data_IF_772950867234
#
_entry.id   IF_772950867234
#
_cell.length_a   1.000
_cell.length_b   1.000
_cell.length_c   1.000
_cell.angle_alpha   90.00
_cell.angle_beta   90.00
_cell.angle_gamma   90.00
#
_symmetry.space_group_name_H-M   'P 1'
#
loop_
_entity.id
_entity.type
_entity.pdbx_description
1 polymer ?
#
# COMPACT_ATOMS: atom_id res chain seq x y z
N UNK A 1 -7.76 -13.06 1.27
CA UNK A 1 -7.38 -11.72 1.83
C UNK A 1 -7.05 -11.31 0.41
N UNK A 2 -7.22 -10.27 -0.36
CA UNK A 2 -6.77 -9.42 -1.45
C UNK A 2 -6.62 -8.14 -0.92
N UNK A 3 -5.12 -7.84 -1.31
CA UNK A 3 -4.97 -6.57 -0.90
C UNK A 3 -4.36 -5.43 -2.16
N UNK A 4 -4.28 -4.42 -2.58
CA UNK A 4 -3.37 -3.33 -3.69
C UNK A 4 -2.93 -2.20 -2.34
N UNK A 5 -1.70 -2.24 -3.35
CA UNK A 5 -0.69 -1.18 -2.89
C UNK A 5 -0.88 0.16 -3.84
N UNK A 6 -2.24 1.23 -3.82
CA UNK A 6 -2.19 2.16 -4.60
C UNK A 6 -1.12 3.34 -4.53
N UNK A 7 -0.04 3.61 -5.28
CA UNK A 7 0.71 3.91 -5.33
C UNK A 7 2.55 4.11 -4.97
N UNK A 8 2.32 2.27 -5.87
CA UNK A 8 3.93 1.38 -5.63
C UNK A 8 4.89 2.28 -6.59
N UNK A 9 5.48 3.46 -5.68
CA UNK A 9 6.68 4.32 -5.53
C UNK A 9 7.54 3.29 -4.31
N UNK A 10 8.37 4.63 -3.91
CA UNK A 10 9.67 3.64 -3.04
C UNK A 10 9.30 3.16 -2.11
N UNK A 11 8.19 3.52 -1.33
CA UNK A 11 7.82 3.29 -0.06
C UNK A 11 7.11 2.07 -0.46
N UNK A 12 6.05 1.85 -1.29
CA UNK A 12 5.17 0.71 -1.91
C UNK A 12 5.59 -0.01 -2.25
N UNK A 13 6.56 0.21 -3.50
CA UNK A 13 7.75 -0.93 -3.58
C UNK A 13 8.71 -1.82 -2.48
N UNK A 14 8.66 -1.47 -1.74
CA UNK A 14 9.45 -1.82 -0.52
C UNK A 14 8.62 -2.93 0.42
N UNK A 15 7.42 -2.15 0.51
CA UNK A 15 6.45 -2.68 1.08
C UNK A 15 5.70 -3.84 0.39
N UNK A 16 5.19 -3.58 -0.36
CA UNK A 16 4.90 -4.83 -1.39
C UNK A 16 5.36 -5.87 -1.63
N UNK A 17 7.15 -5.52 -1.72
CA UNK A 17 7.89 -6.70 -1.88
C UNK A 17 7.88 -7.53 -0.23
N UNK A 18 8.25 -6.95 0.69
CA UNK A 18 7.56 -7.69 1.80
C UNK A 18 6.59 -8.51 1.78
N UNK A 19 5.25 -7.78 1.61
CA UNK A 19 4.22 -8.33 2.05
C UNK A 19 3.92 -9.72 0.95
N UNK A 20 4.31 -9.52 -0.41
CA UNK A 20 4.08 -10.72 -1.02
C UNK A 20 6.10 -11.52 -1.00
N UNK A 21 6.57 -11.53 -0.41
CA UNK A 21 7.57 -12.41 0.41
C UNK A 21 6.70 -13.51 1.27
N UNK A 22 6.01 -12.63 2.43
CA UNK A 22 5.73 -12.95 3.30
C UNK A 22 4.02 -13.91 3.07
N UNK A 23 4.20 -14.08 1.80
CA UNK A 23 2.53 -14.75 1.36
C UNK A 23 1.40 -14.08 0.95
N UNK A 24 1.18 -13.12 1.19
CA UNK A 24 0.56 -11.85 1.03
C UNK A 24 -0.04 -11.99 -0.46
N UNK A 25 -1.32 -11.64 -0.80
CA UNK A 25 -2.26 -11.64 -2.29
C UNK A 25 -1.97 -10.05 -2.20
N UNK A 26 -1.16 -9.73 -3.05
CA UNK A 26 -0.74 -8.03 -2.74
C UNK A 26 -0.46 -7.73 -4.62
N UNK A 27 -1.56 -6.67 -5.16
CA UNK A 27 -1.05 -6.13 -6.36
C UNK A 27 -0.71 -4.72 -5.87
N UNK A 28 0.46 -4.45 -6.74
CA UNK A 28 1.11 -3.14 -6.59
C UNK A 28 0.40 -2.49 -7.95
N UNK A 29 0.11 -1.32 -7.50
CA UNK A 29 -0.06 -0.14 -8.21
C UNK A 29 0.39 1.01 -8.43
N UNK A 30 0.91 1.48 -9.92
CA UNK A 30 1.80 2.53 -9.91
C UNK A 30 1.23 2.92 -11.46
N UNK A 31 1.26 4.39 -11.78
CA UNK A 31 1.10 5.26 -13.10
C UNK A 31 1.91 5.25 -14.17
N UNK A 32 3.41 4.88 -13.24
CA UNK A 32 4.40 4.64 -14.71
C UNK A 32 4.70 3.50 -15.22
N UNK A 33 4.53 3.20 -16.53
CA UNK A 33 4.36 1.98 -16.84
C UNK A 33 5.55 1.45 -17.09
N UNK A 34 6.50 1.57 -17.08
CA UNK A 34 8.24 1.57 -16.91
C UNK A 34 8.19 0.84 -15.82
N UNK A 35 7.81 1.58 -14.26
CA UNK A 35 8.23 1.04 -13.01
C UNK A 35 7.49 -0.71 -13.02
N UNK A 36 5.59 -0.11 -13.57
CA UNK A 36 5.40 -1.79 -13.57
C UNK A 36 5.73 -2.69 -14.48
N UNK A 37 6.06 -2.41 -15.91
CA UNK A 37 6.77 -3.62 -16.55
C UNK A 37 8.04 -4.34 -16.20
N UNK A 38 8.83 -3.33 -15.44
CA UNK A 38 9.93 -3.70 -15.04
C UNK A 38 9.67 -4.60 -13.41
N UNK A 39 8.72 -4.37 -12.48
CA UNK A 39 8.43 -4.59 -11.44
C UNK A 39 7.62 -6.02 -11.79
N UNK A 40 6.97 -6.49 -12.88
CA UNK A 40 6.57 -7.51 -13.69
C UNK A 40 7.42 -8.74 -14.22
N UNK A 41 8.54 -7.93 -14.93
CA UNK A 41 9.48 -8.58 -15.54
C UNK A 41 10.78 -9.42 -15.00
N UNK A 42 10.90 -8.64 -13.87
CA UNK A 42 12.36 -8.60 -13.22
C UNK A 42 11.99 -8.95 -11.88
N UNK A 43 10.76 -8.48 -11.25
CA UNK A 43 10.30 -8.58 -9.84
C UNK A 43 11.01 -6.97 -9.07
N UNK A 44 10.55 -7.04 -8.07
CA UNK A 44 10.81 -5.97 -7.01
C UNK A 44 12.34 -6.55 -6.75
N UNK A 45 13.32 -5.28 -7.03
CA UNK A 45 14.72 -5.16 -6.16
C UNK A 45 14.39 -4.26 -5.32
N UNK A 46 15.30 -4.81 -4.29
CA UNK A 46 15.17 -3.53 -2.96
C UNK A 46 16.45 -3.61 -2.49
N UNK A 47 17.61 -2.65 -2.53
CA UNK A 47 19.07 -2.83 -2.06
C UNK A 47 18.95 -1.78 -0.75
N UNK A 48 20.13 -1.34 0.05
CA UNK A 48 20.34 -0.67 0.83
C UNK A 48 20.83 -1.60 1.71
N UNK A 49 20.05 -1.22 2.96
CA UNK A 49 19.87 -1.82 4.00
C UNK A 49 19.73 -3.28 4.07
N UNK A 50 19.36 -3.67 3.03
CA UNK A 50 19.08 -5.45 2.94
C UNK A 50 19.27 -5.99 0.75
N UNK A 51 19.24 -6.77 0.71
CA UNK A 51 19.25 -6.73 -0.67
C UNK A 51 18.51 -8.05 -1.01
N UNK A 52 17.46 -7.91 -1.92
CA UNK A 52 16.61 -8.85 -1.95
C UNK A 52 15.71 -8.66 -3.47
N UNK A 53 15.37 -9.96 -4.11
CA UNK A 53 14.62 -9.35 -5.36
C UNK A 53 13.49 -10.65 -5.06
N UNK A 54 12.16 -10.18 -5.25
CA UNK A 54 10.54 -10.84 -4.92
C UNK A 54 10.05 -10.65 -6.15
N UNK A 55 10.09 -11.64 -6.68
CA UNK A 55 8.71 -11.61 -7.87
C UNK A 55 7.34 -11.05 -7.57
N UNK A 56 6.49 -9.82 -8.39
CA UNK A 56 5.84 -8.98 -7.30
C UNK A 56 4.56 -9.19 -8.94
N UNK A 57 3.39 -9.12 -8.19
CA UNK A 57 2.56 -8.95 -9.55
C UNK A 57 2.16 -6.95 -9.34
N UNK A 58 1.89 -5.91 -10.25
CA UNK A 58 2.11 -5.05 -10.19
C UNK A 58 0.84 -4.50 -12.21
N UNK A 59 0.40 -3.79 -11.38
CA UNK A 59 -0.82 -2.89 -12.44
C UNK A 59 -0.80 -1.60 -12.52
N UNK A 60 -0.91 -1.31 -13.86
CA UNK A 60 -1.60 0.55 -13.93
C UNK A 60 -3.10 0.59 -13.58
N UNK A 61 -3.42 1.69 -12.98
CA UNK A 61 -4.44 1.91 -12.73
C UNK A 61 -5.88 1.41 -13.58
N UNK A 62 -5.53 1.65 -14.39
CA UNK A 62 -6.48 0.88 -15.55
C UNK A 62 -6.88 -0.51 -15.67
N UNK A 63 -5.29 -1.11 -15.45
CA UNK A 63 -5.48 -2.62 -15.61
C UNK A 63 -5.89 -3.48 -13.84
N UNK A 64 -6.20 -2.30 -13.11
CA UNK A 64 -7.10 -2.91 -11.90
C UNK A 64 -8.77 -3.90 -12.16
N UNK A 65 -8.74 -4.91 -11.60
CA UNK A 65 -10.34 -5.56 -11.50
C UNK A 65 -10.24 -6.39 -10.46
N UNK A 66 -11.75 -6.71 -9.77
CA UNK A 66 -12.40 -6.95 -8.66
C UNK A 66 -12.39 -6.28 -8.00
N UNK A 67 -12.65 -6.85 -6.10
CA UNK A 67 -12.49 -5.79 -5.48
C UNK A 67 -11.35 -6.74 -4.39
N UNK A 68 -11.33 -5.64 -3.39
CA UNK A 68 -10.19 -6.05 -2.13
C UNK A 68 -10.58 -5.59 -1.21
N UNK A 69 -10.25 -6.15 -0.26
CA UNK A 69 -10.19 -6.05 1.08
C UNK A 69 -9.42 -4.83 1.70
N UNK A 70 -8.09 -4.84 1.43
CA UNK A 70 -7.42 -3.33 1.57
C UNK A 70 -7.03 -2.76 0.87
N UNK A 71 -6.57 -1.70 0.30
CA UNK A 71 -6.07 -1.05 -0.31
C UNK A 71 -4.90 -0.09 0.83
N UNK A 72 -3.74 0.22 0.05
CA UNK A 72 -2.85 1.19 0.84
C UNK A 72 -2.68 2.23 -0.04
N UNK A 73 -3.04 2.99 0.85
CA UNK A 73 -3.19 4.46 -0.40
C UNK A 73 -1.87 5.03 0.21
N UNK A 74 -0.68 4.92 -0.58
CA UNK A 74 0.76 6.05 -0.61
C UNK A 74 0.60 6.87 -1.81
N UNK A 75 -0.23 7.28 -2.19
CA UNK A 75 0.13 8.32 -3.30
C UNK A 75 0.08 10.20 -2.25
N UNK A 76 0.30 10.77 -3.06
CA UNK A 76 0.63 12.43 -2.65
C UNK A 76 -1.10 12.92 -2.05
N UNK A 77 -1.53 13.35 -0.90
CA UNK A 77 -2.80 13.57 -0.64
C UNK A 77 -3.34 14.59 -1.65
N UNK A 78 -2.77 15.25 -2.30
CA UNK A 78 -3.37 16.71 -3.00
C UNK A 78 -4.25 15.76 -4.16
N UNK A 79 -4.47 14.46 -4.31
CA UNK A 79 -4.98 13.93 -5.80
C UNK A 79 -6.14 12.99 -4.79
N UNK A 80 -6.32 12.69 -3.05
CA UNK A 80 -7.22 11.95 -2.92
C UNK A 80 -8.66 11.92 -3.27
N UNK A 81 -9.12 13.43 -3.61
CA UNK A 81 -10.64 13.49 -3.84
C UNK A 81 -11.19 12.80 -5.21
N UNK A 82 -9.89 12.67 -6.17
CA UNK A 82 -9.91 11.96 -7.69
C UNK A 82 -9.82 10.63 -7.28
N UNK A 83 -8.92 10.00 -6.80
CA UNK A 83 -8.34 8.79 -6.25
C UNK A 83 -9.01 7.81 -5.10
N UNK A 84 -9.73 8.48 -4.37
CA UNK A 84 -10.46 7.53 -3.35
C UNK A 84 -11.62 7.55 -4.15
N UNK A 85 -11.98 8.33 -4.91
CA UNK A 85 -13.57 8.58 -5.74
C UNK A 85 -13.12 6.97 -6.59
N UNK A 86 -12.26 7.24 -7.55
CA UNK A 86 -11.80 5.87 -8.14
C UNK A 86 -11.66 4.61 -7.79
N UNK A 87 -11.14 4.57 -6.39
CA UNK A 87 -10.87 3.52 -5.92
C UNK A 87 -11.82 2.99 -4.94
N UNK A 88 -13.00 3.89 -4.49
CA UNK A 88 -14.45 3.34 -4.32
C UNK A 88 -14.94 2.14 -4.77
N UNK A 89 -15.02 1.55 -6.12
CA UNK A 89 -15.62 0.55 -6.88
C UNK A 89 -14.85 -0.20 -6.43
N UNK A 90 -13.54 -0.29 -5.92
CA UNK A 90 -12.80 -1.79 -5.85
C UNK A 90 -12.73 -2.05 -4.69
N UNK A 91 -13.52 -1.32 -3.48
CA UNK A 91 -13.66 -1.93 -2.15
C UNK A 91 -14.59 -3.19 -2.02
N UNK A 92 -14.37 -4.42 -1.33
CA UNK A 92 -15.44 -5.08 -0.78
C UNK A 92 -16.45 -4.19 0.09
N UNK A 93 -17.18 -5.14 0.30
CA UNK A 93 -18.33 -4.52 1.60
C UNK A 93 -17.66 -3.87 2.53
N UNK A 94 -16.71 -4.95 3.03
CA UNK A 94 -16.28 -4.55 4.50
C UNK A 94 -14.99 -3.70 4.49
N UNK A 95 -14.47 -3.62 2.84
CA UNK A 95 -12.99 -3.23 2.64
C UNK A 95 -12.75 -1.95 2.96
N UNK A 96 -11.55 -2.19 3.41
CA UNK A 96 -10.95 -0.38 4.00
C UNK A 96 -9.55 0.13 2.94
N UNK A 97 -9.46 1.55 3.08
CA UNK A 97 -8.59 1.95 2.54
C UNK A 97 -8.00 2.41 3.62
N UNK A 98 -6.24 2.23 3.73
CA UNK A 98 -5.39 2.76 4.89
C UNK A 98 -4.82 3.16 3.95
N UNK A 99 -4.77 4.84 4.75
CA UNK A 99 -3.91 5.60 4.11
C UNK A 99 -2.49 5.87 5.14
N UNK A 100 -1.19 5.35 4.04
CA UNK A 100 0.13 5.70 4.61
C UNK A 100 0.84 6.98 4.32
N UNK A 101 -0.14 8.14 4.02
CA UNK A 101 0.27 9.45 3.93
C UNK A 101 0.35 10.47 5.09
N UNK A 102 1.27 11.17 4.74
CA UNK A 102 1.93 12.05 5.99
C UNK A 102 0.45 13.01 5.78
N UNK A 103 0.48 13.75 7.54
CA UNK A 103 -0.57 14.59 8.05
C UNK A 103 -2.00 14.01 8.34
N UNK A 104 -2.80 14.78 8.13
CA UNK A 104 -4.50 13.80 8.64
C UNK A 104 -5.32 13.52 7.09
N UNK A 105 -4.71 12.60 6.42
CA UNK A 105 -5.82 12.87 5.06
C UNK A 105 -7.07 11.69 5.60
N UNK A 106 -7.54 11.70 6.65
CA UNK A 106 -8.49 10.79 7.22
C UNK A 106 -9.89 10.98 6.75
N UNK A 107 -10.20 12.11 7.48
CA UNK A 107 -11.60 13.05 7.52
C UNK A 107 -11.76 13.20 6.24
N UNK A 108 -10.82 13.61 5.06
CA UNK A 108 -11.52 13.95 3.78
C UNK A 108 -11.59 12.51 3.06
N UNK A 109 -10.86 11.03 3.62
CA UNK A 109 -11.00 10.30 2.72
C UNK A 109 -12.39 9.64 3.35
N UNK A 110 -12.71 9.73 4.68
CA UNK A 110 -14.02 9.33 5.23
C UNK A 110 -15.32 10.02 4.56
N UNK A 111 -14.86 11.45 4.03
CA UNK A 111 -16.23 12.31 3.52
C UNK A 111 -16.72 11.34 2.37
N UNK A 112 -16.08 10.50 1.53
CA UNK A 112 -16.37 9.83 0.48
C UNK A 112 -16.27 8.60 0.59
N UNK A 113 -15.76 8.02 1.30
CA UNK A 113 -16.22 6.31 1.51
C UNK A 113 -16.55 5.95 2.83
N UNK A 114 -16.66 6.76 3.61
CA UNK A 114 -17.58 6.80 4.88
C UNK A 114 -16.20 6.03 5.75
N UNK A 115 -16.63 6.14 7.17
CA UNK A 115 -15.74 6.22 8.54
C UNK A 115 -15.18 4.68 8.62
N UNK A 116 -16.77 3.50 8.39
CA UNK A 116 -16.03 2.28 8.03
C UNK A 116 -15.62 1.88 7.22
N UNK A 117 -14.78 2.49 6.04
CA UNK A 117 -14.02 2.30 5.43
C UNK A 117 -12.85 2.74 5.22
N UNK A 118 -12.45 3.46 6.60
CA UNK A 118 -11.22 4.34 6.33
C UNK A 118 -10.35 4.12 7.67
N UNK A 119 -8.51 4.09 7.18
CA UNK A 119 -8.00 3.37 8.71
C UNK A 119 -6.60 4.44 8.40
N UNK A 120 -6.24 4.89 9.23
CA UNK A 120 -4.87 5.70 9.44
C UNK A 120 -3.69 4.38 9.45
N UNK A 121 -2.27 4.82 8.85
CA UNK A 121 -1.05 4.49 9.52
C UNK A 121 -0.11 4.75 9.26
N UNK A 122 0.65 5.69 10.20
CA UNK A 122 1.67 6.11 10.05
C UNK A 122 3.09 5.36 9.93
N UNK A 123 3.93 5.40 8.71
CA UNK A 123 4.83 4.50 8.72
C UNK A 123 6.31 6.14 9.30
N UNK A 124 7.53 5.01 9.97
CA UNK A 124 8.49 5.88 10.65
C UNK A 124 9.80 5.15 9.74
N UNK A 125 9.93 4.32 8.14
CA UNK A 125 11.25 4.17 7.65
C UNK A 125 11.10 4.83 6.20
N UNK A 126 11.94 4.94 5.61
CA UNK A 126 12.27 5.28 4.47
C UNK A 126 12.71 4.42 3.59
N UNK A 127 13.14 4.74 2.13
CA UNK A 127 12.98 3.94 0.95
C UNK A 127 13.15 5.06 -0.30
N UNK A 128 14.08 4.52 -1.44
CA UNK A 128 14.21 5.82 -2.57
C UNK A 128 13.67 4.48 -4.04
N UNK A 129 13.37 5.76 -4.69
CA UNK A 129 13.22 5.07 -5.93
C UNK A 129 14.55 5.14 -7.03
N UNK A 130 15.29 3.91 -6.84
CA UNK A 130 16.25 4.27 -8.24
C UNK A 130 16.20 4.06 -9.38
N UNK A 131 15.77 3.52 -9.94
CA UNK A 131 14.85 3.69 -11.05
C UNK A 131 13.93 2.22 -11.49
N UNK A 132 13.25 1.86 -12.18
CA UNK A 132 12.47 1.38 -12.41
C UNK A 132 12.30 -0.19 -11.94
N UNK A 133 11.68 -0.83 -10.77
CA UNK A 133 11.79 -1.69 -10.31
C UNK A 133 12.97 -2.15 -9.50
N UNK A 134 13.78 -0.59 -9.05
CA UNK A 134 14.25 -0.73 -8.04
C UNK A 134 14.55 -0.13 -6.69
N UNK A 135 14.10 -0.28 -5.58
CA UNK A 135 14.01 0.77 -4.62
C UNK A 135 15.34 0.33 -3.53
N UNK A 136 15.64 1.32 -2.60
CA UNK A 136 16.66 1.27 -1.41
C UNK A 136 15.73 1.58 -0.92
N UNK A 137 16.03 0.65 0.32
CA UNK A 137 15.24 0.27 1.66
C UNK A 137 16.66 1.24 2.70
N UNK A 138 16.33 2.54 2.96
CA UNK A 138 17.38 3.55 3.52
C UNK A 138 17.46 3.26 5.58
N UNK A 139 16.35 2.78 5.69
CA UNK A 139 15.64 2.20 7.42
C UNK A 139 16.03 0.80 7.35
N UNK A 140 16.95 0.61 8.77
CA UNK A 140 17.07 -0.86 9.21
C UNK A 140 15.45 -1.50 9.23
N UNK A 141 15.68 -2.95 8.45
CA UNK A 141 14.94 -3.95 8.25
C UNK A 141 14.45 -3.74 9.40
N UNK A 142 14.80 -3.86 10.98
CA UNK A 142 14.40 -4.11 11.68
C UNK A 142 13.25 -3.05 12.25
N UNK A 143 13.86 -1.65 12.00
CA UNK A 143 13.02 -1.07 12.37
C UNK A 143 11.53 -0.62 11.46
N UNK A 144 11.18 -1.32 10.56
CA UNK A 144 9.81 -1.03 9.98
C UNK A 144 8.73 -0.92 10.51
N UNK A 145 7.74 0.15 11.29
CA UNK A 145 7.10 -0.13 12.09
C UNK A 145 5.85 0.80 11.62
N UNK A 146 4.49 -0.13 12.07
CA UNK A 146 3.46 1.05 11.63
C UNK A 146 2.55 1.03 13.11
N UNK A 147 2.22 2.63 13.03
CA UNK A 147 1.50 2.87 13.70
C UNK A 147 0.16 3.33 13.18
N UNK A 148 -0.87 2.20 13.72
CA UNK A 148 -2.40 2.71 13.23
C UNK A 148 -3.53 3.23 14.11
N UNK A 149 -4.28 3.53 13.29
CA UNK A 149 -4.93 4.73 14.09
C UNK A 149 -6.72 3.81 13.45
N UNK A 150 -7.73 3.91 14.13
CA UNK A 150 -8.73 3.90 13.30
C UNK A 150 -10.22 5.04 13.60
N UNK A 151 -10.72 5.21 12.35
CA UNK A 151 -11.81 5.63 12.67
C UNK A 151 -13.14 4.97 13.44
N UNK A 152 -13.61 5.66 13.91
CA UNK A 152 -15.12 5.09 15.05
C UNK A 152 -15.70 3.85 14.51
N UNK A 153 -16.14 4.28 13.08
CA UNK A 153 -16.43 3.52 12.02
C UNK A 153 -15.95 2.01 11.50
N UNK A 154 -14.80 2.00 11.98
CA UNK A 154 -14.07 0.72 11.77
C UNK A 154 -14.69 -0.59 12.96
N UNK A 155 -14.75 -1.91 12.68
CA UNK A 155 -14.93 -2.61 13.57
C UNK A 155 -13.96 -3.28 13.59
N UNK A 156 -13.58 -3.96 15.00
CA UNK A 156 -12.38 -4.84 15.33
C UNK A 156 -11.68 -5.97 14.74
N UNK A 157 -12.62 -6.60 13.86
CA UNK A 157 -12.56 -7.43 12.64
C UNK A 157 -11.57 -6.90 11.91
N UNK A 158 -12.20 -5.67 10.87
CA UNK A 158 -11.25 -5.05 10.20
C UNK A 158 -10.23 -4.38 10.92
N UNK A 159 -10.15 -4.01 11.71
CA UNK A 159 -8.74 -3.62 12.56
C UNK A 159 -7.63 -4.50 13.13
N UNK A 160 -8.32 -5.69 13.09
CA UNK A 160 -7.23 -7.01 13.17
C UNK A 160 -7.08 -7.28 11.88
N UNK A 161 -7.67 -7.29 10.81
CA UNK A 161 -7.17 -7.92 9.65
C UNK A 161 -6.39 -6.94 9.14
N UNK A 162 -5.95 -5.68 8.98
CA UNK A 162 -5.07 -4.57 8.40
C UNK A 162 -3.75 -4.97 9.66
N UNK A 163 -4.31 -4.46 11.10
CA UNK A 163 -2.87 -5.07 11.93
C UNK A 163 -2.28 -6.35 11.39
N UNK A 164 -2.97 -7.80 11.53
CA UNK A 164 -2.47 -8.84 10.72
C UNK A 164 -1.29 -8.80 9.78
N UNK A 165 -1.95 -8.01 8.45
CA UNK A 165 -1.61 -7.51 7.45
C UNK A 165 -0.02 -7.09 7.54
N UNK A 166 0.13 -6.19 8.37
CA UNK A 166 0.96 -4.77 8.50
C UNK A 166 2.15 -5.47 9.09
N UNK A 167 1.58 -6.02 10.60
CA UNK A 167 3.06 -6.07 11.61
C UNK A 167 3.81 -7.20 11.22
N UNK A 168 3.56 -8.43 10.32
CA UNK A 168 4.44 -9.64 9.85
C UNK A 168 5.05 -9.49 9.01
N UNK A 169 5.62 -7.97 8.35
CA UNK A 169 6.17 -7.47 7.74
C UNK A 169 7.83 -7.05 8.20
N UNK A 170 7.64 -6.64 9.24
CA UNK A 170 9.38 -6.34 9.73
C UNK A 170 10.00 -7.25 10.38
#
# INVERSE_FOLDING_TARGET
MRCAIYGAGSLGTVLGAYMTKNGAQVDLINRNKAHVEALNTKGATIKGTVDMNVPVKALTPDEMEGKYDVILLMTKQLLNPEVVTFLKPFLTDDGVIVTLQNGIPEPGIAEIIGEEHTMGCAVEWGAALIEPGVCELTSEPDSLSFHMGKMDGISDEQFKMVKELLENQG
#
